data_IF_143313831326
#
_entry.id   IF_143313831326
#
_cell.length_a   1.000
_cell.length_b   1.000
_cell.length_c   1.000
_cell.angle_alpha   90.00
_cell.angle_beta   90.00
_cell.angle_gamma   90.00
#
_symmetry.space_group_name_H-M   'P 1'
#
loop_
_entity.id
_entity.type
_entity.pdbx_description
1 polymer ?
#
# COMPACT_ATOMS: atom_id res chain seq x y z
N UNK A 1 1.30 10.14 -8.71
CA UNK A 1 0.48 10.86 -9.58
C UNK A 1 -0.85 9.62 -9.86
N UNK A 2 -0.83 8.14 -10.20
CA UNK A 2 -2.21 7.55 -10.58
C UNK A 2 -3.07 7.78 -9.51
N UNK A 3 -2.33 7.31 -8.11
CA UNK A 3 -3.84 7.00 -7.09
C UNK A 3 -4.37 8.37 -6.95
N UNK A 4 -3.39 9.52 -6.76
CA UNK A 4 -4.47 10.49 -6.47
C UNK A 4 -5.02 11.55 -7.48
N UNK A 5 -4.72 11.05 -8.87
CA UNK A 5 -5.40 12.26 -9.99
C UNK A 5 -5.99 11.22 -10.98
N UNK A 6 -5.89 9.33 -10.97
CA UNK A 6 -6.71 8.75 -12.34
C UNK A 6 -7.31 7.62 -11.25
N UNK A 7 -6.94 7.15 -10.50
CA UNK A 7 -7.90 6.06 -9.82
C UNK A 7 -8.97 6.32 -9.65
N UNK A 8 -9.12 7.75 -8.59
CA UNK A 8 -10.68 8.20 -8.39
C UNK A 8 -12.08 8.13 -9.53
N UNK A 9 -11.64 8.97 -10.63
CA UNK A 9 -11.92 8.52 -11.65
C UNK A 9 -12.25 7.46 -12.52
N UNK A 10 -11.28 6.69 -12.18
CA UNK A 10 -11.55 5.41 -12.75
C UNK A 10 -12.53 4.44 -11.81
N UNK A 11 -12.38 4.55 -10.94
CA UNK A 11 -12.88 4.00 -9.59
C UNK A 11 -14.80 4.49 -9.73
N UNK A 12 -15.34 5.64 -9.70
CA UNK A 12 -16.81 6.08 -10.11
C UNK A 12 -16.98 5.71 -11.32
N UNK A 13 -16.27 6.06 -12.65
CA UNK A 13 -16.34 5.10 -13.73
C UNK A 13 -17.07 3.72 -14.41
N UNK A 14 -16.32 2.76 -13.28
CA UNK A 14 -16.23 1.06 -13.67
C UNK A 14 -16.17 0.65 -12.11
N UNK A 15 -15.48 1.09 -11.79
CA UNK A 15 -15.26 -0.31 -10.41
C UNK A 15 -16.38 -0.12 -9.33
N UNK A 16 -17.08 0.68 -9.35
CA UNK A 16 -18.61 1.51 -7.95
C UNK A 16 -19.91 1.09 -9.05
N UNK A 17 -19.85 1.52 -10.29
CA UNK A 17 -20.82 0.96 -11.75
C UNK A 17 -20.69 -1.43 -11.56
N UNK A 18 -20.19 -1.75 -11.12
CA UNK A 18 -19.72 -3.17 -11.29
C UNK A 18 -18.95 -3.99 -12.72
N UNK A 19 -18.63 -2.73 -13.50
CA UNK A 19 -17.90 -2.95 -14.69
C UNK A 19 -16.82 -3.92 -14.57
N UNK A 20 -15.75 -3.32 -13.95
CA UNK A 20 -14.56 -3.59 -13.15
C UNK A 20 -14.40 -4.10 -11.91
N UNK A 21 -13.33 -5.09 -12.00
CA UNK A 21 -12.92 -5.29 -10.46
C UNK A 21 -11.33 -4.54 -10.28
N UNK A 22 -11.09 -3.75 -9.31
CA UNK A 22 -9.64 -3.34 -8.84
C UNK A 22 -8.72 -4.27 -7.88
N UNK A 23 -7.63 -4.50 -8.56
CA UNK A 23 -6.92 -5.24 -7.71
C UNK A 23 -5.86 -4.78 -7.43
N UNK A 24 -5.26 -4.22 -6.12
CA UNK A 24 -3.93 -3.40 -6.22
C UNK A 24 -2.41 -4.60 -5.46
N UNK A 25 -1.70 -4.47 -6.43
CA UNK A 25 -1.11 -5.74 -5.74
C UNK A 25 0.25 -4.83 -5.79
N UNK A 26 1.19 -5.02 -4.22
CA UNK A 26 2.18 -4.19 -4.15
C UNK A 26 3.02 -4.96 -4.38
N UNK A 27 4.44 -3.81 -5.15
CA UNK A 27 5.36 -4.19 -5.74
C UNK A 27 6.77 -3.36 -5.02
N UNK A 28 8.04 -3.70 -4.12
CA UNK A 28 8.60 -2.99 -3.88
C UNK A 28 9.80 -2.71 -4.44
N UNK A 29 9.82 -1.73 -5.04
CA UNK A 29 10.66 -1.63 -5.96
C UNK A 29 12.17 -1.02 -4.61
N UNK A 30 11.75 -0.52 -3.89
CA UNK A 30 12.81 0.48 -3.50
C UNK A 30 13.39 0.28 -1.90
N UNK A 31 13.54 -1.19 -2.15
CA UNK A 31 14.29 -1.81 -1.02
C UNK A 31 13.04 -2.09 -0.11
N UNK A 32 13.80 -2.41 1.32
CA UNK A 32 13.30 -2.70 2.91
C UNK A 32 12.07 -1.65 3.22
N UNK A 33 12.13 -0.70 2.68
CA UNK A 33 11.43 0.56 3.17
C UNK A 33 10.00 0.40 2.74
N UNK A 34 10.50 0.26 1.09
CA UNK A 34 9.22 -0.11 0.19
C UNK A 34 8.34 -1.29 0.75
N UNK A 35 8.69 -2.63 1.11
CA UNK A 35 8.55 -4.11 1.70
C UNK A 35 7.75 -3.64 2.63
N UNK A 36 8.44 -2.98 3.92
CA UNK A 36 7.56 -2.72 5.14
C UNK A 36 6.38 -1.60 4.71
N UNK A 37 6.36 -0.65 4.02
CA UNK A 37 5.40 0.12 3.28
C UNK A 37 4.08 -0.89 3.13
N UNK A 38 4.13 -1.44 2.52
CA UNK A 38 3.00 -2.46 1.44
C UNK A 38 2.59 -3.75 2.56
N UNK A 39 4.00 -4.09 3.99
CA UNK A 39 3.41 -5.24 5.11
C UNK A 39 2.39 -4.00 5.93
N UNK A 40 2.72 -2.57 5.58
CA UNK A 40 1.55 -1.65 6.01
C UNK A 40 0.24 -1.67 6.23
N UNK A 41 0.55 -1.22 4.36
CA UNK A 41 -1.16 -1.46 3.47
C UNK A 41 -1.87 -3.00 3.69
N UNK A 42 -1.19 -3.91 3.65
CA UNK A 42 -1.76 -5.36 4.19
C UNK A 42 -2.45 -5.36 5.49
N UNK A 43 -1.05 -4.79 6.78
CA UNK A 43 -2.16 -4.46 8.02
C UNK A 43 -3.40 -3.63 8.27
N UNK A 44 -3.05 -2.60 7.40
CA UNK A 44 -4.23 -2.24 7.65
C UNK A 44 -5.81 -2.20 6.67
N UNK A 45 -4.91 -3.12 5.48
CA UNK A 45 -6.24 -4.14 5.39
C UNK A 45 -6.80 -5.07 6.16
N UNK A 46 -6.32 -5.64 6.93
CA UNK A 46 -6.38 -6.37 7.95
C UNK A 46 -7.66 -6.14 8.93
N UNK A 47 -7.59 -4.86 8.99
CA UNK A 47 -8.78 -4.01 9.54
C UNK A 47 -9.74 -2.91 9.01
N UNK A 48 -9.68 -3.48 7.58
CA UNK A 48 -10.98 -2.75 7.01
C UNK A 48 -10.33 -1.36 6.23
N UNK A 49 -9.46 -0.83 6.49
CA UNK A 49 -8.75 0.23 6.49
C UNK A 49 -7.88 0.21 4.99
N UNK A 50 -7.91 -0.27 4.15
CA UNK A 50 -6.73 -0.99 3.16
C UNK A 50 -6.72 0.58 1.88
N UNK A 51 -7.98 1.08 1.50
CA UNK A 51 -8.29 2.08 0.86
C UNK A 51 -7.68 3.66 1.66
N UNK A 52 -7.93 3.86 3.09
CA UNK A 52 -8.08 5.09 3.00
C UNK A 52 -6.57 4.92 3.81
N UNK A 53 -6.16 4.02 4.38
CA UNK A 53 -4.44 3.80 4.31
C UNK A 53 -3.87 4.23 2.93
N UNK A 54 -4.04 3.75 2.10
CA UNK A 54 -3.58 3.83 0.88
C UNK A 54 -3.77 5.09 0.12
N UNK A 55 -4.43 5.74 0.69
CA UNK A 55 -4.76 7.36 0.09
C UNK A 55 -3.57 8.28 1.29
N UNK A 56 -3.62 8.07 2.70
CA UNK A 56 -3.15 8.79 3.44
C UNK A 56 -1.36 8.59 3.15
N UNK A 57 -1.23 6.96 2.68
CA UNK A 57 0.58 6.94 2.07
C UNK A 57 0.68 7.41 0.68
N UNK A 58 -0.17 7.83 -0.06
CA UNK A 58 0.06 8.34 -1.44
C UNK A 58 0.08 9.87 -1.41
N UNK A 59 -0.75 10.55 -0.93
CA UNK A 59 -1.34 11.82 -0.39
C UNK A 59 0.33 12.51 0.06
N UNK A 60 1.29 11.48 0.84
CA UNK A 60 2.19 11.91 1.44
C UNK A 60 3.39 11.82 0.40
N UNK A 61 3.51 11.00 -0.49
CA UNK A 61 4.60 10.86 -1.65
C UNK A 61 5.19 12.33 -2.76
N UNK A 62 6.45 12.68 -1.87
CA UNK A 62 6.77 13.75 -2.94
C UNK A 62 6.68 13.80 -4.22
N UNK A 63 6.91 14.84 -4.99
CA UNK A 63 6.84 14.64 -6.29
C UNK A 63 7.90 14.42 -7.50
N UNK A 64 9.21 14.23 -6.73
CA UNK A 64 10.16 13.73 -6.84
C UNK A 64 10.77 12.56 -6.04
N UNK A 65 11.53 11.83 -6.26
CA UNK A 65 12.59 10.88 -5.54
C UNK A 65 11.55 9.98 -4.25
N UNK A 66 12.40 9.22 -3.39
CA UNK A 66 11.70 7.96 -2.72
C UNK A 66 11.45 9.02 -1.25
N UNK A 67 10.44 8.68 -0.60
CA UNK A 67 9.60 9.02 0.89
C UNK A 67 10.76 8.31 1.58
N UNK A 68 10.97 8.99 2.61
CA UNK A 68 11.44 8.14 4.00
C UNK A 68 10.51 7.55 4.85
N UNK A 69 10.29 6.54 4.80
CA UNK A 69 9.63 6.15 5.47
C UNK A 69 9.60 5.34 6.79
N UNK A 70 9.68 5.57 7.77
CA UNK A 70 10.44 5.47 9.32
C UNK A 70 8.86 4.78 9.25
N UNK A 71 9.12 3.65 10.79
CA UNK A 71 7.99 3.10 11.48
C UNK A 71 6.60 4.25 11.91
N UNK A 72 7.25 5.00 12.31
CA UNK A 72 6.26 6.39 12.85
C UNK A 72 5.67 7.20 12.13
N UNK A 73 6.01 6.84 10.68
CA UNK A 73 5.19 7.70 9.76
C UNK A 73 4.33 6.63 9.55
N UNK A 74 4.57 5.54 9.27
CA UNK A 74 3.85 4.19 8.58
C UNK A 74 2.53 4.82 9.97
N UNK A 75 2.32 4.11 10.80
CA UNK A 75 1.56 4.41 12.09
C UNK A 75 0.78 5.95 12.25
N UNK A 76 1.66 7.22 11.50
CA UNK A 76 0.81 8.23 11.46
C UNK A 76 -0.34 7.96 10.11
N UNK A 77 0.02 7.28 9.00
CA UNK A 77 -0.49 7.01 7.64
C UNK A 77 -1.77 6.09 8.34
N UNK A 78 -1.61 5.11 9.15
CA UNK A 78 -2.91 4.64 10.22
C UNK A 78 -3.86 5.32 10.77
N UNK A 79 -3.39 5.99 11.91
CA UNK A 79 -4.12 7.22 12.37
C UNK A 79 -4.91 7.73 11.66
N UNK A 80 -4.54 8.53 10.89
CA UNK A 80 -5.03 8.94 9.61
C UNK A 80 -6.19 8.30 9.10
N UNK A 81 -5.94 7.54 8.61
CA UNK A 81 -6.93 6.34 8.12
C UNK A 81 -7.91 6.07 8.52
N UNK A 82 -7.68 6.05 10.40
CA UNK A 82 -8.68 5.77 10.87
C UNK A 82 -8.72 3.89 11.55
N UNK A 83 -7.68 3.14 11.19
CA UNK A 83 -7.35 1.73 12.03
C UNK A 83 -7.63 2.21 12.98
N UNK A 84 -8.26 1.42 13.72
CA UNK A 84 -8.40 1.08 15.36
C UNK A 84 -7.63 0.69 16.15
N UNK A 85 -7.33 -0.74 15.48
CA UNK A 85 -6.14 -1.02 16.70
C UNK A 85 -4.75 -0.62 16.06
N UNK A 86 -4.13 0.04 16.61
CA UNK A 86 -2.85 0.42 16.47
C UNK A 86 -1.49 -0.28 17.24
N UNK A 87 -1.87 -0.74 17.73
CA UNK A 87 -1.04 -1.94 18.68
C UNK A 87 -0.87 -2.87 17.54
N UNK A 88 -2.05 -4.01 17.22
CA UNK A 88 -2.20 -4.69 15.95
C UNK A 88 -1.41 -4.29 14.88
N UNK A 89 -1.56 -3.11 14.63
CA UNK A 89 -0.92 -2.45 13.30
C UNK A 89 0.11 -2.51 13.11
N UNK A 90 0.97 -2.44 14.11
CA UNK A 90 2.24 -2.03 14.59
C UNK A 90 2.84 -3.64 14.41
N UNK A 91 1.91 -4.59 15.08
CA UNK A 91 2.63 -5.80 15.23
C UNK A 91 2.63 -6.46 14.25
N UNK A 92 1.21 -6.29 13.00
CA UNK A 92 1.18 -7.19 11.57
C UNK A 92 2.27 -6.15 10.53
N UNK A 93 2.47 -5.07 10.55
CA UNK A 93 3.49 -4.71 9.59
C UNK A 93 4.55 -4.69 9.58
N UNK A 94 5.20 -5.43 11.21
CA UNK A 94 6.51 -5.81 11.32
C UNK A 94 6.39 -7.11 11.54
N UNK A 95 5.46 -7.91 10.57
CA UNK A 95 5.33 -9.40 10.88
C UNK A 95 6.46 -9.80 9.76
N UNK A 96 7.07 -10.78 9.87
CA UNK A 96 8.15 -11.29 8.66
C UNK A 96 7.06 -11.88 7.85
N UNK A 97 6.10 -12.54 8.30
CA UNK A 97 5.45 -13.42 6.87
C UNK A 97 4.42 -12.46 5.83
N UNK A 98 4.36 -11.25 6.41
CA UNK A 98 3.89 -10.14 5.72
C UNK A 98 4.70 -9.53 4.89
N UNK A 99 5.86 -9.33 5.53
CA UNK A 99 7.00 -8.36 4.38
C UNK A 99 7.32 -9.69 3.56
N UNK A 100 7.34 -11.04 3.78
CA UNK A 100 8.24 -11.59 3.03
C UNK A 100 6.82 -12.31 1.51
N UNK A 101 5.74 -11.89 2.13
CA UNK A 101 4.29 -12.18 1.25
C UNK A 101 4.38 -10.52 -0.12
N UNK A 102 4.90 -9.72 0.30
CA UNK A 102 5.00 -8.56 -0.48
C UNK A 102 6.52 -8.69 -1.33
N UNK A 103 7.42 -9.28 -0.69
CA UNK A 103 8.73 -9.58 -1.50
C UNK A 103 8.00 -10.54 -2.36
N UNK A 104 7.49 -11.77 -2.28
CA UNK A 104 6.99 -12.86 -3.22
C UNK A 104 6.11 -12.47 -4.40
N UNK A 105 5.01 -11.46 -4.15
CA UNK A 105 4.89 -10.79 -4.78
C UNK A 105 5.20 -9.51 -5.88
N UNK A 106 6.45 -9.04 -5.44
CA UNK A 106 7.00 -8.53 -6.34
C UNK A 106 8.10 -9.31 -6.76
N UNK A 107 8.11 -10.19 -6.89
CA UNK A 107 9.34 -11.16 -7.33
C UNK A 107 8.49 -11.94 -8.35
N UNK A 108 7.04 -11.77 -8.35
CA UNK A 108 6.30 -12.46 -9.18
C UNK A 108 5.67 -11.60 -10.06
N UNK A 109 5.67 -10.32 -9.63
CA UNK A 109 5.32 -9.12 -10.70
C UNK A 109 6.50 -9.02 -11.63
N UNK A 110 7.65 -8.83 -11.47
CA UNK A 110 8.75 -8.83 -12.34
C UNK A 110 9.07 -10.39 -13.26
N UNK A 111 8.58 -11.21 -12.62
CA UNK A 111 8.80 -12.46 -13.72
C UNK A 111 7.80 -12.58 -14.75
N UNK A 112 6.49 -12.65 -14.23
CA UNK A 112 5.51 -12.99 -14.89
C UNK A 112 4.84 -11.79 -16.27
N UNK A 113 5.16 -10.30 -14.88
CA UNK A 113 4.39 -9.13 -15.76
C UNK A 113 5.35 -8.26 -16.63
N UNK A 114 6.47 -8.71 -16.21
CA UNK A 114 7.92 -7.86 -17.02
C UNK A 114 7.80 -6.71 -16.05
N UNK A 115 7.47 -6.38 -15.13
CA UNK A 115 7.65 -4.84 -14.38
C UNK A 115 8.65 -4.86 -13.40
N UNK A 116 9.71 -3.81 -13.99
CA UNK A 116 10.67 -3.48 -13.67
C UNK A 116 10.64 -1.79 -13.22
N UNK A 117 11.75 -1.48 -12.20
CA UNK A 117 11.65 -0.05 -11.81
C UNK A 117 11.87 0.98 -12.42
#
# INVERSE_FOLDING_TARGET
HFHNNILPDLQKKYVDTGKVRFEFITVAFFGEQSAAAGAAMEAAGKQGKYSEYSDALYAAAPDKGHPDLPEDKLVEFAETAGVGDIEKFRKDMNDQALIDKVNDETAKAQQYYGIQA
#
